data_IF_970128117021
#
_entry.id   IF_970128117021
#
_cell.length_a   1.000
_cell.length_b   1.000
_cell.length_c   1.000
_cell.angle_alpha   90.00
_cell.angle_beta   90.00
_cell.angle_gamma   90.00
#
_symmetry.space_group_name_H-M   'P 1'
#
loop_
_entity.id
_entity.type
_entity.pdbx_description
1 polymer ?
#
# COMPACT_ATOMS: atom_id res chain seq x y z
N UNK A 1 -4.94 -21.92 27.11
CA UNK A 1 -4.11 -20.69 26.93
C UNK A 1 -4.04 -19.68 25.81
N UNK A 2 -4.46 -20.64 24.77
CA UNK A 2 -4.54 -20.36 23.04
C UNK A 2 -5.59 -18.45 23.38
N UNK A 3 -6.73 -18.54 24.23
CA UNK A 3 -7.37 -17.37 23.73
C UNK A 3 -6.92 -15.85 25.00
N UNK A 4 -6.28 -16.19 25.84
CA UNK A 4 -5.29 -15.23 26.16
C UNK A 4 -3.86 -15.04 25.51
N UNK A 5 -3.39 -15.87 24.46
CA UNK A 5 -2.42 -15.51 23.89
C UNK A 5 -3.05 -14.12 22.46
N UNK A 6 -3.84 -14.72 21.78
CA UNK A 6 -4.81 -14.26 20.86
C UNK A 6 -5.08 -13.15 21.24
N UNK A 7 -5.48 -12.40 22.21
CA UNK A 7 -6.24 -11.71 23.20
C UNK A 7 -5.07 -10.31 22.87
N UNK A 8 -3.58 -10.73 23.44
CA UNK A 8 -2.49 -10.10 23.51
C UNK A 8 -1.95 -9.96 21.73
N UNK A 9 -1.91 -10.78 20.91
CA UNK A 9 -1.73 -10.36 19.80
C UNK A 9 -2.05 -9.41 19.26
N UNK A 10 -3.42 -9.43 19.54
CA UNK A 10 -4.28 -8.57 19.07
C UNK A 10 -4.47 -7.19 19.06
N UNK A 11 -4.41 -7.31 20.83
CA UNK A 11 -4.68 -5.83 21.65
C UNK A 11 -3.50 -5.36 21.52
N UNK A 12 -2.13 -5.70 21.54
CA UNK A 12 -0.67 -5.33 21.46
C UNK A 12 -0.70 -4.03 20.02
N UNK A 13 -1.68 -4.64 19.21
CA UNK A 13 -1.05 -4.01 18.05
C UNK A 13 -2.89 -2.99 17.21
N UNK A 14 -3.81 -3.37 17.81
CA UNK A 14 -5.18 -2.92 17.62
C UNK A 14 -5.98 -2.42 19.30
N UNK A 15 -5.95 -1.18 19.30
CA UNK A 15 -6.57 -0.98 20.67
C UNK A 15 -8.02 -1.00 20.26
N UNK A 16 -8.72 -1.31 21.08
CA UNK A 16 -9.99 -1.61 20.81
C UNK A 16 -10.83 -0.49 20.51
N UNK A 17 -10.31 0.72 20.64
CA UNK A 17 -11.23 1.44 19.70
C UNK A 17 -11.10 1.61 18.49
N UNK A 18 -9.81 1.20 18.07
CA UNK A 18 -9.69 1.12 16.75
C UNK A 18 -10.90 0.23 15.97
N UNK A 19 -10.78 -1.00 16.66
CA UNK A 19 -11.32 -2.19 16.23
C UNK A 19 -13.18 -2.12 15.95
N UNK A 20 -13.17 -0.97 17.16
CA UNK A 20 -14.49 -1.19 17.08
C UNK A 20 -15.22 -0.15 16.24
N UNK A 21 -14.38 1.44 15.36
CA UNK A 21 -14.60 2.45 14.35
C UNK A 21 -14.08 1.41 13.33
N UNK A 22 -13.65 0.38 13.03
CA UNK A 22 -13.48 -0.34 11.56
C UNK A 22 -14.53 -1.24 11.88
N UNK A 23 -14.96 -1.67 12.52
CA UNK A 23 -16.68 -2.62 12.70
C UNK A 23 -17.80 -1.61 12.23
N UNK A 24 -17.31 -0.07 13.41
CA UNK A 24 -18.80 0.73 13.06
C UNK A 24 -18.88 1.16 11.34
N UNK A 25 -17.73 1.60 10.71
CA UNK A 25 -17.29 1.83 9.74
C UNK A 25 -18.16 0.77 8.67
N UNK A 26 -17.67 -0.12 8.81
CA UNK A 26 -17.88 -1.49 7.92
C UNK A 26 -19.26 -1.75 8.11
N UNK A 27 -20.34 -1.88 9.22
CA UNK A 27 -21.75 -1.96 9.09
C UNK A 27 -22.54 -0.74 8.64
N UNK A 28 -21.39 0.04 8.49
CA UNK A 28 -22.37 1.79 7.82
C UNK A 28 -21.75 1.35 6.14
N UNK A 29 -20.53 1.06 5.71
CA UNK A 29 -20.28 0.90 4.14
C UNK A 29 -21.45 -0.08 3.61
N UNK A 30 -21.55 -1.39 4.37
CA UNK A 30 -22.67 -2.41 3.70
C UNK A 30 -23.86 -2.18 4.03
N UNK A 31 -24.36 -1.25 4.82
CA UNK A 31 -25.98 -0.61 5.10
C UNK A 31 -26.33 0.36 3.47
N UNK A 32 -24.77 1.03 3.30
CA UNK A 32 -24.99 1.61 1.91
C UNK A 32 -24.71 1.07 0.68
N UNK A 33 -24.09 0.32 0.87
CA UNK A 33 -23.50 -0.69 -0.55
C UNK A 33 -24.91 -1.88 -0.86
N UNK A 34 -25.55 -2.12 0.33
CA UNK A 34 -26.51 -3.39 0.10
C UNK A 34 -27.66 -3.08 -0.84
N UNK A 35 -27.98 -0.92 -1.44
CA UNK A 35 -28.96 -1.41 -2.07
C UNK A 35 -28.39 -1.80 -3.43
N UNK A 36 -27.40 -1.08 -3.59
CA UNK A 36 -27.00 -1.59 -4.74
C UNK A 36 -26.74 -2.19 -6.23
N UNK A 37 -27.00 -3.51 -5.47
CA UNK A 37 -27.28 -5.04 -6.20
C UNK A 37 -28.79 -4.88 -6.87
N UNK A 38 -29.40 -4.26 -5.84
CA UNK A 38 -31.12 -4.23 -6.71
C UNK A 38 -31.01 -2.89 -7.84
N UNK A 39 -30.17 -1.63 -7.57
CA UNK A 39 -30.46 -1.27 -8.74
C UNK A 39 -29.07 -1.86 -10.33
N UNK A 40 -27.97 -2.24 -9.91
CA UNK A 40 -27.17 -3.03 -10.84
C UNK A 40 -27.32 -4.44 -11.08
N UNK A 41 -28.28 -5.12 -11.03
CA UNK A 41 -28.08 -6.77 -10.96
C UNK A 41 -26.67 -7.23 -11.87
N UNK A 42 -26.28 -6.65 -13.12
CA UNK A 42 -25.09 -7.56 -13.62
C UNK A 42 -23.84 -7.04 -13.26
N UNK A 43 -22.82 -7.29 -12.87
CA UNK A 43 -21.66 -7.02 -12.24
C UNK A 43 -20.79 -6.24 -13.96
N UNK A 44 -20.08 -4.76 -13.31
CA UNK A 44 -19.47 -4.44 -14.47
C UNK A 44 -18.28 -5.45 -14.50
N UNK A 45 -17.96 -4.98 -15.69
CA UNK A 45 -16.67 -5.88 -16.55
C UNK A 45 -15.40 -5.18 -15.48
N UNK A 46 -15.69 -3.61 -15.69
CA UNK A 46 -14.53 -3.22 -14.83
C UNK A 46 -14.67 -3.48 -13.32
N UNK A 47 -15.52 -3.36 -12.69
CA UNK A 47 -15.59 -4.09 -11.22
C UNK A 47 -15.02 -5.51 -11.31
N UNK A 48 -15.39 -6.22 -11.84
CA UNK A 48 -14.63 -7.86 -12.17
C UNK A 48 -13.58 -7.50 -12.32
N UNK A 49 -12.80 -6.99 -13.46
CA UNK A 49 -11.31 -6.73 -13.60
C UNK A 49 -11.10 -6.04 -12.48
N UNK A 50 -11.29 -5.20 -11.91
CA UNK A 50 -10.26 -4.71 -10.39
C UNK A 50 -10.42 -5.35 -9.65
N UNK A 51 -11.86 -5.95 -8.52
CA UNK A 51 -11.66 -7.05 -8.00
C UNK A 51 -10.95 -8.28 -8.63
N UNK A 52 -10.83 -8.86 -9.33
CA UNK A 52 -9.32 -9.78 -9.86
C UNK A 52 -8.21 -9.64 -9.94
N UNK A 53 -7.88 -7.95 -10.41
CA UNK A 53 -6.50 -7.74 -10.28
C UNK A 53 -5.92 -7.42 -8.79
N UNK A 54 -6.74 -6.80 -8.29
CA UNK A 54 -6.60 -6.47 -6.47
C UNK A 54 -6.24 -7.89 -5.64
N UNK A 55 -7.25 -8.76 -5.67
CA UNK A 55 -7.47 -9.86 -5.23
C UNK A 55 -6.12 -10.85 -5.13
N UNK A 56 -5.45 -10.96 -6.81
CA UNK A 56 -4.71 -11.29 -7.48
C UNK A 56 -3.33 -11.02 -7.06
N UNK A 57 -2.94 -9.40 -6.49
CA UNK A 57 -2.20 -9.05 -6.34
C UNK A 57 -2.07 -9.39 -4.52
N UNK A 58 -2.64 -9.55 -3.72
CA UNK A 58 -2.80 -9.87 -2.91
C UNK A 58 -2.20 -10.89 -2.36
N UNK A 59 -2.37 -11.87 -2.77
CA UNK A 59 -2.66 -13.56 -3.27
C UNK A 59 -0.77 -13.78 -3.56
N UNK A 60 -0.85 -13.06 -4.51
CA UNK A 60 0.56 -12.91 -5.41
C UNK A 60 1.82 -12.52 -4.02
N UNK A 61 1.37 -11.65 -3.43
CA UNK A 61 2.39 -11.03 -2.55
C UNK A 61 2.65 -11.98 -1.38
N UNK A 62 1.82 -12.56 -1.15
CA UNK A 62 1.53 -13.20 0.36
C UNK A 62 2.42 -14.47 0.86
N UNK A 63 3.16 -14.78 0.21
CA UNK A 63 4.50 -15.92 -0.06
C UNK A 63 5.27 -15.54 0.86
N UNK A 64 5.39 -14.27 0.44
CA UNK A 64 6.66 -13.48 1.02
C UNK A 64 6.40 -12.95 2.30
N UNK A 65 5.17 -12.91 2.73
CA UNK A 65 5.04 -12.16 4.32
C UNK A 65 5.60 -12.88 5.44
N UNK A 66 6.82 -13.03 5.89
CA UNK A 66 7.19 -14.65 6.25
C UNK A 66 7.12 -14.50 8.39
N UNK A 67 7.11 -13.43 8.53
CA UNK A 67 6.20 -12.99 9.74
C UNK A 67 5.00 -12.42 9.88
N UNK A 68 3.98 -13.17 9.20
CA UNK A 68 2.60 -13.03 9.64
C UNK A 68 2.43 -11.35 10.04
N UNK A 69 2.66 -10.84 9.04
CA UNK A 69 2.53 -8.97 9.47
C UNK A 69 2.25 -8.64 10.97
N UNK A 70 2.66 -9.42 12.03
CA UNK A 70 2.44 -9.16 13.12
C UNK A 70 3.50 -9.43 14.37
N UNK A 71 4.35 -9.85 13.90
CA UNK A 71 5.38 -10.38 15.36
C UNK A 71 6.43 -9.43 14.55
N UNK A 72 6.95 -8.39 15.66
CA UNK A 72 8.21 -7.78 15.25
C UNK A 72 9.63 -9.24 15.91
N UNK A 73 10.63 -8.88 15.79
CA UNK A 73 11.79 -9.68 16.27
C UNK A 73 11.63 -9.60 17.69
N UNK A 74 11.50 -8.54 18.23
CA UNK A 74 11.49 -8.63 19.66
C UNK A 74 9.95 -9.29 20.22
N UNK A 75 8.99 -9.57 19.49
CA UNK A 75 7.83 -10.53 20.11
C UNK A 75 8.44 -11.78 19.62
N UNK A 76 8.69 -12.15 18.43
CA UNK A 76 9.29 -13.29 18.33
C UNK A 76 10.14 -14.44 19.14
N UNK A 77 10.91 -13.45 19.96
CA UNK A 77 12.33 -13.94 20.79
C UNK A 77 11.70 -14.38 22.26
N UNK A 78 10.62 -13.01 22.61
CA UNK A 78 9.47 -13.03 23.46
C UNK A 78 8.90 -14.25 23.65
N UNK A 79 7.88 -14.91 22.76
CA UNK A 79 7.28 -15.88 22.10
C UNK A 79 7.89 -16.94 22.64
N UNK A 80 9.19 -17.31 22.12
CA UNK A 80 10.19 -18.25 22.03
C UNK A 80 10.17 -18.60 23.52
N UNK A 81 10.48 -17.71 24.60
CA UNK A 81 10.19 -18.11 25.80
C UNK A 81 9.49 -17.98 26.81
N UNK A 82 8.00 -18.46 26.11
CA UNK A 82 6.85 -17.88 26.71
C UNK A 82 6.92 -20.04 27.15
N UNK A 83 6.37 -20.66 27.97
CA UNK A 83 6.65 -21.87 28.07
C UNK A 83 5.20 -22.72 27.62
N UNK A 84 4.96 -23.09 26.24
CA UNK A 84 3.73 -22.73 25.31
C UNK A 84 3.78 -23.87 24.31
N UNK A 85 3.14 -25.33 24.28
CA UNK A 85 3.41 -25.65 23.22
C UNK A 85 3.46 -24.91 21.44
N UNK A 86 4.58 -25.42 20.53
CA UNK A 86 4.53 -24.92 19.55
C UNK A 86 3.33 -25.00 18.70
N UNK A 87 2.29 -26.23 19.05
CA UNK A 87 1.47 -26.30 18.14
C UNK A 87 0.26 -24.80 18.38
N UNK A 88 0.03 -24.55 19.63
CA UNK A 88 -0.81 -23.58 20.09
C UNK A 88 -0.08 -22.39 19.72
N UNK A 89 1.07 -22.25 19.96
CA UNK A 89 1.43 -21.10 19.49
C UNK A 89 1.21 -20.56 17.85
N UNK A 90 1.86 -21.63 16.87
CA UNK A 90 1.38 -21.28 15.77
C UNK A 90 0.17 -21.27 15.47
N UNK A 91 -1.01 -21.71 15.92
CA UNK A 91 -2.49 -21.85 15.94
C UNK A 91 -2.29 -20.47 16.35
N UNK A 92 -2.19 -19.72 17.48
CA UNK A 92 -2.48 -18.27 17.63
C UNK A 92 -1.93 -17.54 17.07
N UNK A 93 -0.54 -17.66 16.18
CA UNK A 93 -0.23 -16.58 15.57
C UNK A 93 -0.91 -16.68 13.68
N UNK A 94 -1.55 -17.85 13.07
CA UNK A 94 -2.68 -17.54 12.23
C UNK A 94 -3.47 -17.34 12.59
N UNK A 95 -4.17 -17.45 13.52
CA UNK A 95 -5.50 -16.97 13.99
C UNK A 95 -5.31 -15.29 14.18
N UNK A 96 -4.42 -15.24 14.74
CA UNK A 96 -3.76 -13.84 14.85
C UNK A 96 -3.93 -12.85 13.27
N UNK A 97 -3.46 -13.56 12.66
CA UNK A 97 -3.18 -12.60 11.20
C UNK A 97 -4.44 -12.82 10.49
N UNK A 98 -4.96 -13.94 10.73
CA UNK A 98 -6.26 -14.35 9.89
C UNK A 98 -7.10 -12.81 10.39
N UNK A 99 -7.56 -12.93 12.34
CA UNK A 99 -7.85 -11.37 12.19
C UNK A 99 -7.89 -10.10 11.95
N UNK A 100 -6.43 -10.01 11.86
CA UNK A 100 -5.51 -8.98 11.46
C UNK A 100 -6.42 -8.60 9.60
N UNK A 101 -5.35 -9.55 9.09
CA UNK A 101 -6.16 -9.27 7.50
C UNK A 101 -7.44 -9.36 7.32
N UNK A 102 -8.60 -9.46 8.38
CA UNK A 102 -9.91 -9.83 8.14
C UNK A 102 -10.36 -7.96 8.52
N UNK A 103 -9.68 -7.58 9.45
CA UNK A 103 -9.32 -5.98 9.89
C UNK A 103 -9.51 -4.89 8.61
N UNK A 104 -7.87 -5.57 7.86
CA UNK A 104 -7.44 -4.89 6.99
C UNK A 104 -8.49 -5.21 5.40
N UNK A 105 -9.27 -5.95 5.45
CA UNK A 105 -9.80 -6.33 4.60
C UNK A 105 -11.20 -5.49 4.64
N UNK A 106 -11.69 -5.70 5.56
CA UNK A 106 -13.00 -5.05 5.81
C UNK A 106 -12.92 -3.85 5.07
N UNK A 107 -12.22 -3.26 5.46
CA UNK A 107 -12.00 -1.80 4.57
C UNK A 107 -12.77 -1.82 2.63
N UNK A 108 -12.52 -2.87 2.91
CA UNK A 108 -13.12 -3.54 0.74
C UNK A 108 -14.61 -4.09 1.38
N UNK A 109 -14.92 -4.13 2.18
CA UNK A 109 -16.40 -5.40 2.18
C UNK A 109 -17.55 -4.62 1.36
N UNK A 110 -17.65 -3.16 1.68
CA UNK A 110 -18.63 -2.57 0.41
C UNK A 110 -18.40 -2.26 -0.59
N UNK A 111 -17.06 -2.55 -1.16
CA UNK A 111 -16.72 -2.97 -2.66
C UNK A 111 -17.75 -4.60 -2.92
N UNK A 112 -17.06 -5.51 -2.05
CA UNK A 112 -17.81 -6.56 -2.84
C UNK A 112 -19.13 -6.89 -2.37
N UNK A 113 -20.24 -6.42 -1.53
CA UNK A 113 -21.26 -6.14 -1.05
C UNK A 113 -21.82 -5.66 -2.59
N UNK A 114 -21.50 -4.78 -2.94
CA UNK A 114 -22.06 -3.71 -3.71
C UNK A 114 -22.44 -4.70 -5.25
N UNK A 115 -21.37 -5.67 -5.81
CA UNK A 115 -21.26 -6.35 -6.40
C UNK A 115 -21.61 -7.82 -6.90
N UNK A 116 -21.71 -8.42 -5.33
CA UNK A 116 -21.81 -10.04 -5.28
C UNK A 116 -22.84 -9.84 -4.09
N UNK A 117 -23.51 -8.44 -3.46
CA UNK A 117 -24.57 -8.50 -2.66
C UNK A 117 -23.53 -9.24 -1.53
N UNK A 118 -25.13 -9.73 -0.42
CA UNK A 118 -24.56 -10.32 0.50
C UNK A 118 -23.54 -11.78 0.56
N UNK A 119 -24.09 -12.33 -0.55
CA UNK A 119 -22.29 -13.42 -0.54
C UNK A 119 -21.10 -12.63 -0.91
N UNK A 120 -20.96 -10.97 -1.30
CA UNK A 120 -19.82 -10.88 -0.84
C UNK A 120 -18.87 -11.01 0.19
N UNK A 121 -20.06 -10.88 1.03
CA UNK A 121 -19.45 -10.86 2.61
C UNK A 121 -18.29 -12.07 2.98
N UNK A 122 -18.75 -13.18 2.67
CA UNK A 122 -17.74 -14.20 1.68
C UNK A 122 -16.58 -13.94 2.21
N UNK A 123 -16.36 -13.42 0.89
CA UNK A 123 -14.78 -12.68 -0.02
C UNK A 123 -14.01 -12.58 1.17
N UNK A 124 -14.35 -12.19 1.96
CA UNK A 124 -13.41 -11.30 3.59
C UNK A 124 -12.68 -12.13 4.41
N UNK A 125 -13.31 -13.10 4.96
CA UNK A 125 -12.83 -14.52 6.03
C UNK A 125 -12.03 -15.29 4.73
N UNK A 126 -12.53 -15.63 3.55
CA UNK A 126 -12.02 -16.60 2.66
C UNK A 126 -10.52 -15.39 2.13
N UNK A 127 -10.44 -14.77 1.79
CA UNK A 127 -9.66 -13.64 1.40
C UNK A 127 -8.47 -13.77 2.63
N UNK A 128 -9.01 -12.88 3.62
CA UNK A 128 -8.11 -12.83 5.08
C UNK A 128 -7.86 -14.71 5.24
N UNK A 129 -8.17 -15.81 5.25
CA UNK A 129 -7.87 -17.10 5.89
C UNK A 129 -6.56 -17.18 3.86
N UNK A 130 -6.76 -16.61 3.43
CA UNK A 130 -5.97 -17.19 2.36
C UNK A 130 -4.80 -16.66 2.57
N UNK A 131 -4.54 -15.09 2.93
CA UNK A 131 -3.59 -14.61 2.99
C UNK A 131 -2.90 -15.02 4.23
N UNK A 132 -3.53 -15.40 5.21
CA UNK A 132 -2.87 -15.71 6.64
C UNK A 132 -2.24 -17.02 6.86
N UNK A 133 -2.73 -17.64 6.17
CA UNK A 133 -2.30 -19.28 5.99
C UNK A 133 -1.01 -19.22 4.74
N UNK A 134 -0.98 -18.59 3.56
CA UNK A 134 0.05 -19.05 2.73
C UNK A 134 1.09 -18.65 2.93
N UNK A 135 1.62 -17.31 4.13
CA UNK A 135 3.04 -17.48 4.59
C UNK A 135 3.02 -18.57 5.22
N UNK A 136 2.55 -19.26 6.21
CA UNK A 136 2.68 -20.48 7.40
C UNK A 136 2.88 -21.55 6.27
N UNK A 137 2.17 -22.32 4.96
CA UNK A 137 2.13 -23.17 4.21
C UNK A 137 3.34 -22.68 2.98
N UNK A 138 3.51 -22.21 2.82
CA UNK A 138 4.87 -21.53 2.36
C UNK A 138 6.40 -21.40 2.75
N UNK A 139 5.96 -21.48 4.20
CA UNK A 139 7.53 -20.94 5.43
C UNK A 139 8.72 -21.56 4.67
N UNK A 140 8.55 -22.99 4.97
CA UNK A 140 10.05 -23.67 4.65
C UNK A 140 10.45 -23.83 3.36
N UNK A 141 9.72 -23.46 2.24
CA UNK A 141 9.96 -23.41 0.47
C UNK A 141 11.02 -22.46 0.61
N UNK A 142 12.26 -22.95 -0.37
CA UNK A 142 13.17 -21.91 -0.74
C UNK A 142 12.69 -21.05 -1.82
N UNK A 143 13.07 -19.67 -1.92
CA UNK A 143 12.76 -18.55 -2.70
C UNK A 143 12.24 -18.96 -4.18
N UNK A 144 12.83 -19.54 -4.45
CA UNK A 144 12.43 -20.19 -6.16
C UNK A 144 11.38 -20.66 -6.19
N UNK A 145 11.10 -21.54 -5.18
CA UNK A 145 9.23 -22.53 -5.17
C UNK A 145 8.57 -21.39 -4.31
N UNK A 146 9.15 -20.46 -4.03
CA UNK A 146 8.16 -19.18 -2.90
C UNK A 146 7.34 -18.52 -4.49
N UNK A 147 8.61 -18.60 -5.73
CA UNK A 147 8.33 -17.33 -6.46
C UNK A 147 7.33 -18.41 -7.73
N UNK A 148 7.51 -19.69 -7.57
CA UNK A 148 6.96 -20.69 -8.54
C UNK A 148 5.57 -20.76 -8.37
N UNK A 149 5.09 -20.71 -6.79
CA UNK A 149 3.94 -21.12 -5.91
C UNK A 149 3.25 -19.67 -6.51
N UNK A 150 3.68 -18.80 -6.17
CA UNK A 150 3.26 -17.48 -6.81
C UNK A 150 2.54 -16.95 -8.00
N UNK A 151 3.43 -17.26 -8.99
CA UNK A 151 3.36 -17.23 -10.06
C UNK A 151 2.31 -18.68 -10.51
N UNK A 152 2.04 -19.29 -10.33
CA UNK A 152 1.19 -20.14 -10.03
C UNK A 152 -0.46 -19.73 -9.90
N UNK A 153 -0.46 -19.46 -8.72
CA UNK A 153 -1.50 -18.66 -7.99
C UNK A 153 -2.18 -17.60 -8.95
N UNK A 154 -1.16 -16.29 -9.22
CA UNK A 154 -1.48 -15.36 -9.90
C UNK A 154 -2.03 -16.00 -11.88
N UNK A 155 -1.29 -16.87 -11.80
CA UNK A 155 -2.03 -17.47 -13.46
C UNK A 155 -3.22 -18.20 -13.43
N UNK A 156 -3.76 -18.93 -12.21
CA UNK A 156 -4.96 -19.58 -12.05
C UNK A 156 -6.22 -18.64 -11.51
N UNK A 157 -5.61 -17.04 -10.41
CA UNK A 157 -6.75 -16.44 -10.53
C UNK A 157 -6.88 -15.19 -11.78
N UNK A 158 -5.70 -15.00 -12.05
CA UNK A 158 -5.91 -14.29 -13.72
C UNK A 158 -6.73 -15.14 -14.63
N UNK A 159 -6.93 -16.27 -14.85
CA UNK A 159 -7.64 -16.82 -15.78
C UNK A 159 -9.31 -17.04 -15.30
N UNK A 160 -9.93 -16.21 -14.58
CA UNK A 160 -10.65 -15.48 -14.40
C UNK A 160 -11.04 -14.66 -15.64
N UNK A 161 -10.42 -13.92 -15.75
CA UNK A 161 -10.53 -12.95 -16.92
C UNK A 161 -10.78 -13.25 -18.42
N UNK A 162 -10.32 -14.38 -18.62
CA UNK A 162 -10.34 -15.34 -19.76
C UNK A 162 -12.43 -16.22 -19.70
N UNK A 163 -12.68 -16.17 -18.42
CA UNK A 163 -13.75 -16.85 -17.86
C UNK A 163 -13.96 -17.79 -17.78
N UNK A 164 -12.70 -18.13 -17.56
CA UNK A 164 -12.45 -19.49 -16.89
C UNK A 164 -13.32 -19.91 -15.76
N UNK A 165 -14.24 -21.18 -15.62
CA UNK A 165 -15.01 -21.32 -14.46
C UNK A 165 -14.48 -21.65 -13.38
N UNK A 166 -13.33 -22.43 -12.97
CA UNK A 166 -12.51 -23.13 -12.46
C UNK A 166 -11.86 -22.45 -11.53
N UNK A 167 -11.43 -20.73 -12.09
CA UNK A 167 -10.67 -19.98 -11.24
C UNK A 167 -11.44 -19.43 -9.72
N UNK A 168 -11.07 -19.20 -8.87
CA UNK A 168 -11.05 -19.05 -7.60
C UNK A 168 -12.40 -17.57 -7.75
N UNK A 169 -11.81 -17.20 -8.58
CA UNK A 169 -12.42 -15.57 -9.07
C UNK A 169 -13.08 -15.28 -9.79
N UNK A 170 -14.10 -16.45 -10.37
CA UNK A 170 -14.75 -16.92 -11.64
C UNK A 170 -15.91 -16.24 -11.20
N UNK A 171 -16.48 -16.54 -9.89
CA UNK A 171 -17.50 -15.51 -9.11
C UNK A 171 -17.76 -13.80 -9.69
N UNK A 172 -16.73 -13.55 -10.10
CA UNK A 172 -16.87 -11.77 -10.18
C UNK A 172 -17.39 -11.73 -11.83
N UNK A 173 -17.44 -13.30 -12.60
CA UNK A 173 -18.47 -13.39 -13.64
C UNK A 173 -19.43 -14.26 -14.19
N UNK A 174 -19.77 -14.51 -12.73
CA UNK A 174 -20.89 -15.09 -12.69
C UNK A 174 -20.67 -16.38 -12.65
N UNK A 175 -19.53 -17.15 -12.25
CA UNK A 175 -19.76 -18.53 -11.81
C UNK A 175 -19.55 -19.01 -10.40
N UNK A 176 -20.54 -19.06 -9.95
CA UNK A 176 -20.96 -19.67 -8.43
C UNK A 176 -19.72 -20.87 -8.12
N UNK A 177 -19.03 -21.39 -9.16
CA UNK A 177 -17.96 -22.62 -8.52
C UNK A 177 -16.63 -21.55 -7.77
N UNK A 178 -16.63 -20.57 -8.16
CA UNK A 178 -15.30 -19.66 -7.81
C UNK A 178 -15.49 -19.49 -6.05
N UNK A 179 -16.61 -19.23 -5.78
CA UNK A 179 -16.92 -19.52 -4.20
C UNK A 179 -16.12 -20.78 -3.43
N UNK A 180 -16.59 -22.27 -4.33
CA UNK A 180 -15.86 -23.11 -3.75
C UNK A 180 -14.88 -23.56 -3.82
N UNK A 181 -13.94 -23.01 -5.23
CA UNK A 181 -12.63 -23.44 -5.17
C UNK A 181 -11.83 -21.88 -4.58
N UNK A 182 -12.38 -20.92 -3.98
CA UNK A 182 -11.59 -20.18 -2.98
C UNK A 182 -11.79 -20.96 -1.65
N UNK A 183 -12.83 -21.26 -1.32
CA UNK A 183 -13.02 -22.00 -0.31
C UNK A 183 -12.00 -23.15 0.31
N UNK A 184 -12.31 -24.07 -0.78
CA UNK A 184 -11.12 -25.21 -0.95
C UNK A 184 -9.92 -24.69 -0.54
N UNK A 185 -9.03 -23.94 -1.56
CA UNK A 185 -7.84 -23.14 -1.51
C UNK A 185 -7.72 -22.54 0.05
N UNK A 186 -8.48 -21.58 0.73
CA UNK A 186 -8.31 -21.16 1.83
C UNK A 186 -8.19 -22.23 2.77
N UNK A 187 -8.98 -23.20 2.78
CA UNK A 187 -9.04 -24.41 3.92
C UNK A 187 -8.04 -25.33 3.15
N UNK A 188 -7.48 -25.66 2.45
CA UNK A 188 -6.07 -25.97 2.18
C UNK A 188 -4.78 -25.71 2.57
N UNK A 189 -4.80 -23.99 2.50
CA UNK A 189 -3.69 -22.85 2.81
C UNK A 189 -3.54 -23.59 4.46
N UNK A 190 -4.92 -23.36 4.69
CA UNK A 190 -5.12 -23.38 6.35
C UNK A 190 -4.11 -24.55 7.04
N UNK A 191 -4.92 -25.71 6.37
CA UNK A 191 -4.40 -27.73 6.96
C UNK A 191 -2.72 -27.49 6.85
N UNK A 192 -2.39 -26.93 5.67
CA UNK A 192 -0.72 -26.56 5.29
C UNK A 192 0.23 -26.20 6.14
N UNK A 193 -0.72 -24.78 6.43
CA UNK A 193 -0.24 -23.85 7.35
C UNK A 193 0.45 -24.39 9.05
N UNK A 194 -0.93 -25.09 9.25
CA UNK A 194 -0.93 -25.92 10.28
C UNK A 194 -0.19 -27.12 10.79
N UNK A 195 0.10 -27.51 9.74
CA UNK A 195 0.64 -28.88 9.32
C UNK A 195 2.74 -28.83 9.66
N UNK A 196 2.79 -27.55 8.52
CA UNK A 196 4.03 -27.59 7.81
C UNK A 196 4.92 -26.71 8.77
N UNK A 197 4.47 -25.47 9.05
CA UNK A 197 5.19 -24.26 9.67
C UNK A 197 5.73 -24.46 11.53
N UNK A 198 7.22 -24.59 10.94
CA UNK A 198 8.14 -24.95 12.23
C UNK A 198 8.49 -23.68 12.54
N UNK A 199 8.14 -23.47 14.22
CA UNK A 199 8.11 -22.39 15.44
C UNK A 199 9.37 -22.13 15.52
N UNK A 200 10.44 -23.38 15.44
CA UNK A 200 12.03 -23.54 15.88
C UNK A 200 12.43 -22.80 14.72
N UNK A 201 12.64 -23.13 13.80
CA UNK A 201 13.05 -22.21 12.25
C UNK A 201 12.09 -20.88 12.32
N UNK A 202 11.31 -20.57 12.83
CA UNK A 202 10.83 -19.29 12.79
C UNK A 202 11.96 -17.76 13.53
N UNK A 203 11.92 -18.76 15.03
CA UNK A 203 12.25 -17.87 15.87
C UNK A 203 14.19 -18.07 15.68
N UNK A 204 15.02 -18.50 14.77
CA UNK A 204 16.87 -18.50 14.77
C UNK A 204 17.10 -17.37 13.17
N UNK A 205 15.48 -17.12 12.65
CA UNK A 205 16.22 -16.45 11.53
C UNK A 205 16.75 -15.05 11.43
N UNK A 206 16.72 -14.63 12.88
CA UNK A 206 17.36 -13.21 12.75
C UNK A 206 19.13 -12.88 13.38
N UNK A 207 19.73 -13.69 12.35
CA UNK A 207 21.45 -13.06 12.20
C UNK A 207 21.31 -12.51 10.88
N UNK A 208 20.80 -11.45 10.48
CA UNK A 208 21.52 -10.91 9.10
C UNK A 208 23.04 -10.14 10.57
N UNK A 209 24.37 -10.45 9.78
CA UNK A 209 25.33 -9.82 9.99
C UNK A 209 25.49 -8.63 10.04
N UNK A 210 25.67 -7.86 11.29
CA UNK A 210 25.97 -6.53 10.86
C UNK A 210 27.64 -6.42 10.16
N UNK A 211 27.54 -5.67 9.34
CA UNK A 211 28.10 -4.92 8.44
C UNK A 211 28.57 -6.09 6.90
N UNK A 212 28.23 -5.27 5.81
CA UNK A 212 28.79 -5.11 4.79
C UNK A 212 28.25 -3.90 3.99
N UNK A 213 27.49 -2.97 4.14
CA UNK A 213 27.21 -2.40 3.11
C UNK A 213 28.54 -0.84 2.71
N UNK A 214 28.97 -0.84 2.54
CA UNK A 214 29.94 0.29 2.24
C UNK A 214 29.22 1.38 1.62
N UNK A 215 29.53 2.15 2.35
CA UNK A 215 28.88 3.48 1.50
C UNK A 215 29.09 4.00 0.16
N UNK A 216 28.33 2.84 -0.76
CA UNK A 216 28.36 2.65 -1.94
C UNK A 216 28.92 3.85 -3.29
N UNK A 217 28.58 4.76 -2.27
CA UNK A 217 28.76 6.32 -3.27
C UNK A 217 28.71 7.28 -2.65
N UNK A 218 30.00 8.03 -1.85
CA UNK A 218 29.66 9.21 -0.89
C UNK A 218 29.66 10.00 -2.19
N UNK A 219 28.31 11.26 -2.36
CA UNK A 219 28.08 12.32 -2.92
C UNK A 219 28.41 13.50 -2.13
N UNK A 220 29.09 14.32 -3.09
CA UNK A 220 29.64 15.65 -2.81
C UNK A 220 28.60 16.60 -3.21
N UNK A 221 27.92 17.28 -2.26
CA UNK A 221 27.16 18.70 -3.27
C UNK A 221 28.17 19.76 -3.08
N UNK A 222 28.22 20.76 -4.21
CA UNK A 222 28.88 21.85 -4.43
C UNK A 222 28.09 23.27 -4.47
N UNK A 223 26.89 22.82 -3.99
CA UNK A 223 25.72 24.04 -3.80
C UNK A 223 25.64 25.13 -2.86
N UNK A 224 25.57 26.30 -3.51
CA UNK A 224 25.41 27.62 -2.07
C UNK A 224 23.70 27.12 -1.84
N UNK A 225 23.03 26.74 -2.64
CA UNK A 225 21.73 27.16 -2.74
C UNK A 225 21.01 25.95 -0.97
N UNK A 226 20.57 25.83 -0.41
CA UNK A 226 19.77 24.48 0.26
C UNK A 226 18.81 23.89 -0.54
N UNK A 227 17.80 24.63 -1.18
CA UNK A 227 17.00 24.15 -2.08
C UNK A 227 17.20 23.05 -2.98
N UNK A 228 18.63 23.49 -3.76
CA UNK A 228 18.83 22.97 -5.07
C UNK A 228 19.59 22.25 -4.50
N UNK A 229 20.52 21.81 -3.67
CA UNK A 229 20.52 20.96 -3.05
C UNK A 229 19.89 19.68 -2.51
N UNK A 230 18.94 20.07 -1.51
CA UNK A 230 17.87 18.94 -1.94
C UNK A 230 17.11 18.47 -3.27
N UNK A 231 16.83 19.11 -4.36
CA UNK A 231 16.61 18.62 -5.36
C UNK A 231 17.49 17.75 -5.65
N UNK A 232 18.70 18.37 -5.61
CA UNK A 232 19.77 18.07 -6.41
C UNK A 232 19.46 16.02 -5.76
N UNK A 233 19.79 16.20 -4.61
CA UNK A 233 19.26 14.40 -4.25
C UNK A 233 18.22 14.21 -4.55
N UNK A 234 17.31 14.61 -4.07
CA UNK A 234 15.73 13.89 -4.70
C UNK A 234 15.80 13.46 -5.99
N UNK A 235 16.71 14.03 -7.01
CA UNK A 235 16.78 13.91 -8.53
C UNK A 235 17.79 13.17 -8.98
N UNK A 236 18.82 12.69 -8.05
CA UNK A 236 19.94 11.81 -8.07
C UNK A 236 19.65 10.53 -7.31
N UNK A 237 19.01 10.13 -6.47
CA UNK A 237 18.94 9.68 -5.66
C UNK A 237 17.63 9.06 -5.29
N UNK A 238 16.30 8.22 -5.87
CA UNK A 238 15.19 7.98 -5.20
C UNK A 238 15.34 6.75 -3.90
N UNK A 239 14.58 7.51 -3.10
CA UNK A 239 14.74 6.39 -1.57
C UNK A 239 13.56 5.58 -1.35
N UNK A 240 13.06 4.60 -1.67
CA UNK A 240 12.39 3.69 -1.51
C UNK A 240 13.03 2.99 0.01
N UNK A 241 12.39 3.94 1.16
CA UNK A 241 12.34 3.20 2.12
C UNK A 241 11.23 2.93 3.04
N UNK A 242 11.08 1.51 3.59
CA UNK A 242 9.89 0.74 4.50
C UNK A 242 10.47 -0.34 4.73
N UNK A 243 9.29 -0.11 6.01
CA UNK A 243 9.26 -1.75 6.85
C UNK A 243 8.91 -2.83 5.89
N UNK A 244 9.64 -3.69 5.42
CA UNK A 244 8.98 -4.94 4.38
C UNK A 244 9.56 -6.38 5.21
N UNK A 245 8.19 -6.91 5.46
CA UNK A 245 8.63 -8.38 6.26
C UNK A 245 9.06 -9.03 5.22
N UNK A 246 10.01 -9.30 4.48
CA UNK A 246 10.63 -10.08 3.55
C UNK A 246 11.81 -11.16 4.39
N UNK A 247 11.56 -12.31 3.89
CA UNK A 247 12.86 -13.41 4.53
C UNK A 247 12.43 -13.18 6.02
N UNK A 248 11.07 -13.09 6.75
CA UNK A 248 11.15 -13.46 8.25
C UNK A 248 11.83 -12.21 9.10
N UNK A 249 12.38 -11.29 8.76
CA UNK A 249 12.66 -10.68 9.86
C UNK A 249 11.86 -8.80 9.01
N UNK A 250 11.31 -8.45 10.08
CA UNK A 250 11.27 -7.09 9.67
C UNK A 250 12.51 -5.99 9.69
N UNK A 251 12.74 -6.11 8.92
CA UNK A 251 14.75 -5.19 8.08
C UNK A 251 13.52 -3.94 7.54
N UNK A 252 13.69 -2.93 8.13
CA UNK A 252 13.84 -1.30 7.30
C UNK A 252 14.66 -1.84 6.26
N UNK A 253 14.14 -1.53 5.18
CA UNK A 253 14.92 -1.76 3.76
C UNK A 253 14.79 -0.32 3.38
N UNK A 254 15.69 0.83 3.32
CA UNK A 254 15.89 1.36 2.13
C UNK A 254 16.87 1.28 1.11
N UNK A 255 16.16 1.42 0.04
CA UNK A 255 17.12 1.11 -0.78
C UNK A 255 17.22 2.87 -1.58
N UNK A 256 18.39 2.70 -2.20
CA UNK A 256 18.74 4.15 -3.30
C UNK A 256 18.51 3.48 -4.47
N UNK A 257 17.80 3.83 -5.26
CA UNK A 257 17.74 3.67 -6.54
C UNK A 257 18.05 4.84 -7.20
N UNK A 258 18.70 4.87 -8.54
CA UNK A 258 19.27 5.72 -9.19
C UNK A 258 17.76 6.31 -9.73
N UNK A 259 18.12 7.99 -10.32
CA UNK A 259 16.70 8.55 -10.52
C UNK A 259 16.62 7.95 -12.21
N UNK A 260 17.21 8.24 -12.73
CA UNK A 260 17.49 7.59 -14.44
C UNK A 260 17.00 6.05 -14.32
N UNK A 261 17.24 5.26 -13.53
CA UNK A 261 16.23 3.98 -13.80
C UNK A 261 15.05 3.76 -14.16
N UNK A 262 14.61 4.95 -12.95
CA UNK A 262 13.19 5.09 -12.47
C UNK A 262 12.67 5.52 -13.82
N UNK A 263 12.99 6.94 -14.03
CA UNK A 263 13.12 7.48 -15.58
C UNK A 263 12.88 6.63 -16.60
N UNK A 264 13.82 5.60 -17.02
CA UNK A 264 13.88 4.76 -17.67
C UNK A 264 12.87 4.09 -17.86
N UNK A 265 11.77 3.12 -16.44
CA UNK A 265 11.02 2.81 -16.22
C UNK A 265 9.64 3.31 -16.62
N UNK A 266 9.52 4.93 -16.24
CA UNK A 266 8.47 5.70 -16.44
C UNK A 266 8.34 5.64 -18.58
N UNK A 267 9.83 5.48 -19.06
CA UNK A 267 9.58 6.19 -20.50
C UNK A 267 8.85 4.81 -20.98
N UNK A 268 9.64 3.49 -20.45
CA UNK A 268 9.10 2.37 -20.75
C UNK A 268 7.55 1.99 -20.59
N UNK A 269 6.93 2.57 -19.58
CA UNK A 269 5.52 2.42 -18.93
C UNK A 269 4.85 3.25 -20.19
N UNK A 270 5.11 4.77 -20.22
CA UNK A 270 4.52 5.71 -21.10
C UNK A 270 4.33 4.99 -23.07
N UNK A 271 5.61 4.33 -23.40
CA UNK A 271 5.61 3.60 -24.65
C UNK A 271 4.46 2.27 -24.63
N UNK A 272 4.52 1.60 -23.70
CA UNK A 272 3.32 1.02 -23.38
C UNK A 272 2.26 1.42 -23.49
N UNK A 273 1.90 2.37 -22.85
CA UNK A 273 0.51 3.68 -22.52
C UNK A 273 0.40 3.75 -24.03
N UNK A 274 0.82 4.60 -24.61
CA UNK A 274 1.39 4.98 -25.78
C UNK A 274 0.82 3.73 -27.22
N UNK A 275 1.23 2.63 -27.15
CA UNK A 275 0.93 1.42 -28.18
C UNK A 275 -0.39 1.48 -27.85
N UNK A 276 -0.77 0.83 -26.53
CA UNK A 276 -2.49 0.23 -26.25
C UNK A 276 -3.34 1.19 -26.60
N UNK A 277 -3.28 2.36 -26.26
CA UNK A 277 -3.96 4.01 -27.43
C UNK A 277 -3.51 3.69 -28.48
N UNK A 278 -3.11 3.35 -29.46
CA UNK A 278 -2.66 3.36 -31.02
C UNK A 278 -3.97 2.16 -30.83
N UNK A 279 -3.63 1.21 -30.23
CA UNK A 279 -4.04 -0.05 -30.70
C UNK A 279 -5.76 0.00 -30.45
N UNK A 280 -6.16 1.01 -29.64
CA UNK A 280 -7.55 0.87 -29.48
C UNK A 280 -8.18 0.47 -28.14
N UNK A 281 -7.14 0.00 -27.48
CA UNK A 281 -7.32 -0.92 -26.17
C UNK A 281 -8.80 0.31 -25.07
N UNK A 282 -9.34 0.05 -25.47
CA UNK A 282 -10.48 0.66 -24.16
C UNK A 282 -10.04 1.87 -23.63
N UNK A 283 -9.33 2.29 -24.29
CA UNK A 283 -8.92 3.88 -24.00
C UNK A 283 -9.49 4.42 -22.70
N UNK A 284 -10.38 4.64 -22.43
CA UNK A 284 -11.11 4.94 -21.11
C UNK A 284 -10.89 4.50 -19.77
N UNK A 285 -10.55 2.49 -19.97
CA UNK A 285 -10.42 1.99 -18.93
C UNK A 285 -8.55 2.34 -18.67
N UNK A 286 -8.38 2.64 -19.65
CA UNK A 286 -6.58 2.76 -19.65
C UNK A 286 -6.18 3.92 -18.76
N UNK A 287 -6.98 5.01 -19.36
CA UNK A 287 -6.61 6.17 -18.04
C UNK A 287 -6.77 6.10 -16.78
N UNK A 288 -8.15 5.65 -15.93
CA UNK A 288 -8.93 5.48 -15.28
C UNK A 288 -7.67 4.61 -14.07
N UNK A 289 -7.26 3.40 -14.91
CA UNK A 289 -6.28 2.78 -14.08
C UNK A 289 -4.79 3.35 -13.82
N UNK A 290 -4.36 4.06 -15.02
CA UNK A 290 -3.51 4.35 -14.95
C UNK A 290 -3.07 5.85 -14.29
N UNK A 291 -4.34 6.62 -13.72
CA UNK A 291 -4.65 7.88 -12.94
C UNK A 291 -4.51 6.76 -11.41
N UNK A 292 -5.15 5.89 -10.87
CA UNK A 292 -5.14 5.13 -10.03
C UNK A 292 -3.89 4.45 -9.41
N UNK A 293 -3.15 3.60 -10.73
CA UNK A 293 -2.16 2.78 -10.15
C UNK A 293 -0.84 4.29 -9.80
N UNK A 294 -0.74 5.48 -10.45
CA UNK A 294 0.38 6.51 -10.31
C UNK A 294 -0.19 7.54 -9.14
N UNK A 295 -1.21 7.39 -8.87
CA UNK A 295 -2.09 7.71 -7.16
C UNK A 295 -1.10 7.11 -6.01
N UNK A 296 -1.56 5.49 -6.31
CA UNK A 296 -1.14 4.44 -5.03
C UNK A 296 0.39 4.76 -4.91
N UNK A 297 0.96 4.69 -6.03
CA UNK A 297 2.51 4.97 -6.20
C UNK A 297 2.85 6.27 -5.88
N UNK A 298 2.34 7.63 -5.76
CA UNK A 298 2.46 8.81 -5.22
C UNK A 298 2.24 8.37 -3.49
N UNK A 299 0.95 7.80 -3.33
CA UNK A 299 0.85 7.76 -2.13
C UNK A 299 2.42 7.18 -1.36
N UNK A 300 2.77 6.09 -1.88
CA UNK A 300 3.71 5.03 -1.52
C UNK A 300 5.20 5.98 -1.02
N UNK A 301 5.66 6.66 -2.11
CA UNK A 301 6.46 7.77 -2.20
C UNK A 301 5.89 8.75 -1.25
N UNK A 302 5.26 9.40 -1.09
CA UNK A 302 5.03 10.80 -0.03
C UNK A 302 5.33 9.84 1.42
N UNK A 303 4.68 8.44 1.40
CA UNK A 303 4.72 7.92 2.94
C UNK A 303 6.08 7.57 3.11
N UNK A 304 7.03 7.19 2.23
CA UNK A 304 8.59 6.94 2.43
C UNK A 304 9.38 7.83 2.97
N UNK A 305 8.70 9.41 2.34
CA UNK A 305 9.39 10.32 2.33
C UNK A 305 9.60 10.66 4.23
N UNK A 306 8.77 11.18 5.25
CA UNK A 306 8.51 11.61 6.49
C UNK A 306 8.85 10.28 7.62
N UNK A 307 8.65 9.24 7.01
CA UNK A 307 8.52 7.72 7.70
C UNK A 307 9.86 7.11 7.72
N UNK A 308 10.67 7.15 7.01
CA UNK A 308 11.14 6.47 6.56
C UNK A 308 13.14 6.82 5.89
N UNK A 309 12.94 8.04 5.20
CA UNK A 309 14.54 8.73 5.46
C UNK A 309 14.56 9.27 7.43
N UNK A 310 16.35 9.33 7.34
CA UNK A 310 16.85 9.21 8.59
C UNK A 310 16.87 11.39 8.57
N UNK A 311 15.58 12.26 8.56
CA UNK A 311 15.21 13.32 8.56
C UNK A 311 16.17 14.22 9.57
N UNK A 312 15.35 14.01 10.79
CA UNK A 312 16.78 14.22 11.39
C UNK A 312 17.92 14.55 12.09
N UNK A 313 18.96 13.91 11.07
CA UNK A 313 20.22 13.91 10.87
C UNK A 313 20.09 15.63 10.39
N UNK A 314 19.25 15.96 9.04
CA UNK A 314 19.51 16.89 8.35
C UNK A 314 18.58 18.26 8.56
N UNK A 315 17.65 18.10 9.82
CA UNK A 315 16.33 18.85 10.31
C UNK A 315 17.18 19.52 11.48
N UNK A 316 18.35 19.76 11.87
CA UNK A 316 19.25 20.51 12.87
C UNK A 316 19.70 22.21 11.97
N UNK A 317 20.16 22.11 10.86
CA UNK A 317 20.57 22.24 9.71
C UNK A 317 19.90 23.94 9.60
N UNK A 318 18.76 24.20 9.57
CA UNK A 318 17.97 25.37 9.07
C UNK A 318 16.56 25.26 9.92
N UNK A 319 16.02 26.36 9.29
CA UNK A 319 14.88 26.86 10.22
C UNK A 319 13.83 25.36 10.22
N UNK A 320 12.54 24.83 11.10
CA UNK A 320 11.90 23.75 10.37
C UNK A 320 11.21 24.17 9.22
N UNK A 321 10.76 25.63 9.07
CA UNK A 321 9.79 25.84 8.22
C UNK A 321 10.64 25.83 6.95
N UNK A 322 11.69 26.01 6.71
CA UNK A 322 12.63 26.37 5.34
C UNK A 322 12.82 24.97 4.93
N UNK A 323 13.31 24.48 5.91
CA UNK A 323 13.26 22.98 6.12
C UNK A 323 12.26 22.27 5.21
N UNK A 324 11.19 21.78 5.80
CA UNK A 324 9.65 21.36 5.52
C UNK A 324 9.38 22.15 3.25
N UNK A 325 9.53 23.48 3.67
CA UNK A 325 9.28 24.08 2.47
C UNK A 325 10.33 23.17 1.40
N UNK A 326 11.84 23.23 1.24
CA UNK A 326 12.52 22.81 0.56
C UNK A 326 12.46 21.30 0.17
N UNK A 327 12.14 20.20 1.43
CA UNK A 327 12.60 19.00 1.28
C UNK A 327 10.88 18.41 0.21
N UNK A 328 9.57 18.93 0.85
CA UNK A 328 8.51 18.83 0.31
C UNK A 328 8.43 19.55 -1.19
N UNK A 329 8.76 20.23 -1.55
CA UNK A 329 8.35 21.17 -2.50
C UNK A 329 9.74 20.11 -3.62
N UNK A 330 10.74 19.68 -3.36
CA UNK A 330 11.80 18.83 -4.00
C UNK A 330 11.41 17.88 -4.28
N UNK A 331 10.64 17.28 -3.36
CA UNK A 331 10.20 16.17 -3.35
C UNK A 331 8.90 15.84 -4.63
N UNK A 332 7.93 17.03 -4.62
CA UNK A 332 6.97 17.15 -5.67
C UNK A 332 7.33 17.01 -7.04
N UNK A 333 8.67 18.22 -6.80
CA UNK A 333 9.13 18.53 -7.84
C UNK A 333 9.81 16.91 -9.10
N UNK A 334 10.47 16.16 -8.04
CA UNK A 334 10.90 14.80 -8.24
C UNK A 334 9.92 13.82 -8.81
N UNK A 335 8.46 13.91 -8.16
CA UNK A 335 7.09 13.37 -8.45
C UNK A 335 6.77 13.76 -9.96
N UNK A 336 7.06 14.98 -10.28
CA UNK A 336 6.30 15.66 -11.11
C UNK A 336 7.25 15.44 -12.40
N UNK A 337 8.40 15.37 -12.39
CA UNK A 337 9.80 15.25 -13.25
C UNK A 337 9.75 13.40 -13.78
N UNK A 338 9.01 12.64 -12.27
CA UNK A 338 8.86 11.30 -13.17
C UNK A 338 7.79 11.03 -14.13
N UNK A 339 6.89 11.43 -13.40
CA UNK A 339 5.48 11.11 -14.03
C UNK A 339 5.29 12.08 -15.69
N UNK A 340 6.26 12.98 -15.52
CA UNK A 340 6.58 13.66 -16.81
C UNK A 340 6.46 12.67 -18.42
N UNK A 341 7.09 11.82 -18.49
CA UNK A 341 7.33 10.89 -20.01
C UNK A 341 5.38 10.39 -19.86
N UNK A 342 4.88 9.93 -18.77
CA UNK A 342 3.54 9.36 -19.13
C UNK A 342 2.65 10.28 -19.31
N UNK A 343 2.59 11.75 -18.66
CA UNK A 343 1.74 12.61 -18.59
C UNK A 343 2.05 13.28 -20.07
N UNK A 344 3.15 13.43 -21.08
CA UNK A 344 3.21 13.91 -21.75
C UNK A 344 2.55 13.41 -23.21
N UNK A 345 2.18 11.57 -22.89
CA UNK A 345 1.62 10.61 -23.74
C UNK A 345 -0.01 11.26 -24.00
N UNK A 346 -0.27 11.27 -22.91
CA UNK A 346 -1.78 12.03 -22.72
C UNK A 346 -2.03 12.97 -23.29
N UNK A 347 -1.37 14.00 -23.22
CA UNK A 347 -1.55 15.53 -24.09
C UNK A 347 -1.42 15.50 -25.62
N UNK A 348 -0.54 14.37 -25.96
CA UNK A 348 -0.11 14.03 -27.33
C UNK A 348 -1.69 13.50 -27.92
N UNK A 349 -2.35 12.53 -27.04
CA UNK A 349 -3.75 11.95 -27.52
C UNK A 349 -4.78 12.78 -27.36
N UNK A 350 -4.53 13.80 -26.54
CA UNK A 350 -5.57 14.85 -27.15
C UNK A 350 -6.50 14.93 -25.05
N UNK A 351 -6.13 14.32 -23.88
CA UNK A 351 -6.82 13.76 -23.06
C UNK A 351 -6.18 14.84 -21.75
N UNK A 352 -6.74 16.26 -22.32
CA UNK A 352 -6.22 17.25 -21.24
C UNK A 352 -6.30 16.64 -19.92
N UNK A 353 -6.82 16.06 -19.64
CA UNK A 353 -7.59 15.77 -18.48
C UNK A 353 -7.09 15.38 -17.47
N UNK A 354 -6.25 14.02 -17.91
CA UNK A 354 -4.92 13.40 -17.64
C UNK A 354 -3.93 13.37 -17.76
N UNK A 355 -3.31 14.19 -18.58
CA UNK A 355 -2.54 15.26 -18.23
C UNK A 355 -2.43 16.14 -17.28
N UNK A 356 -3.12 17.04 -16.94
CA UNK A 356 -3.20 17.97 -15.56
C UNK A 356 -3.20 16.87 -14.35
N UNK A 357 -3.89 15.75 -14.41
CA UNK A 357 -4.38 15.04 -13.24
C UNK A 357 -2.75 14.37 -13.17
N UNK A 358 -1.83 14.31 -13.88
CA UNK A 358 -0.59 13.60 -13.37
C UNK A 358 0.74 14.58 -13.70
N UNK A 359 0.37 15.80 -13.87
CA UNK A 359 1.45 16.79 -14.40
C UNK A 359 1.16 17.59 -13.41
N UNK A 360 0.15 17.75 -12.62
CA UNK A 360 -0.14 18.81 -11.71
C UNK A 360 -0.63 18.42 -10.14
N UNK A 361 -1.88 17.50 -10.47
CA UNK A 361 -2.42 17.49 -9.43
C UNK A 361 -1.85 16.59 -8.65
N UNK A 362 -0.96 14.85 -9.36
CA UNK A 362 -0.30 14.30 -8.35
C UNK A 362 0.83 15.33 -7.68
N UNK A 363 1.68 15.93 -8.35
CA UNK A 363 2.47 16.57 -7.03
C UNK A 363 2.04 17.08 -6.04
N UNK A 364 0.92 18.41 -6.70
CA UNK A 364 0.27 18.95 -5.69
C UNK A 364 -0.28 17.64 -4.48
N UNK A 365 -1.09 17.18 -4.29
CA UNK A 365 -1.41 16.14 -3.95
C UNK A 365 -0.28 15.31 -2.58
N UNK A 366 0.66 15.00 -3.51
CA UNK A 366 1.99 14.78 -3.27
C UNK A 366 2.66 15.75 -1.73
N UNK A 367 2.25 16.69 -1.61
CA UNK A 367 2.21 17.96 -1.04
C UNK A 367 1.81 17.82 0.39
N UNK A 368 0.40 17.65 0.14
CA UNK A 368 -0.68 17.41 1.24
C UNK A 368 -0.71 16.11 1.97
N UNK A 369 -0.27 14.54 1.25
CA UNK A 369 0.02 13.49 1.82
C UNK A 369 1.45 13.55 2.68
N UNK A 370 2.57 13.87 2.09
CA UNK A 370 3.69 14.10 2.85
C UNK A 370 3.55 14.86 4.12
N UNK A 371 2.81 15.73 4.22
CA UNK A 371 2.56 16.76 5.29
C UNK A 371 1.77 16.37 6.51
N UNK A 372 0.51 15.55 5.99
CA UNK A 372 -0.41 14.74 6.77
C UNK A 372 0.42 13.57 7.61
N UNK A 373 1.36 12.64 6.89
CA UNK A 373 2.03 11.46 6.98
C UNK A 373 3.23 12.52 7.95
N UNK A 374 3.78 13.04 7.81
CA UNK A 374 4.85 13.64 9.06
C UNK A 374 4.42 14.25 10.00
N UNK A 375 2.96 14.76 10.52
CA UNK A 375 2.44 14.89 11.36
C UNK A 375 2.06 13.14 12.41
N UNK A 376 1.15 12.43 11.47
CA UNK A 376 0.49 11.03 12.38
C UNK A 376 0.81 10.17 12.05
N UNK A 377 1.56 10.11 11.20
CA UNK A 377 2.57 8.59 11.09
C UNK A 377 3.74 8.79 10.84
N UNK A 378 4.51 9.31 12.54
CA UNK A 378 5.53 9.10 12.53
C UNK A 378 5.59 7.45 12.83
N UNK A 379 7.26 7.02 12.82
CA UNK A 379 7.47 5.76 13.67
C UNK A 379 8.49 5.87 13.79
N UNK A 380 8.69 5.93 15.26
CA UNK A 380 9.74 5.90 16.12
C UNK A 380 10.42 4.37 16.02
N UNK A 381 11.97 4.64 15.17
CA UNK A 381 12.39 3.37 14.95
C UNK A 381 12.64 2.05 15.82
N UNK A 382 11.82 2.44 17.28
CA UNK A 382 11.87 1.44 17.89
C UNK A 382 10.76 0.90 18.67
N UNK A 383 9.44 1.80 17.99
CA UNK A 383 8.19 1.10 18.35
C UNK A 383 7.58 0.26 17.42
N UNK A 384 7.09 -0.70 17.67
CA UNK A 384 5.97 -1.39 16.66
C UNK A 384 5.11 -0.24 16.31
N UNK A 385 4.38 -0.56 15.08
CA UNK A 385 3.53 0.19 14.17
C UNK A 385 2.27 -0.35 14.81
N UNK A 386 1.78 0.40 15.64
CA UNK A 386 0.42 0.40 16.20
C UNK A 386 -0.69 1.37 15.03
N UNK A 387 -2.00 0.58 14.85
CA UNK A 387 -2.88 1.02 14.14
C UNK A 387 -3.64 2.06 15.50
N UNK A 388 -3.41 3.61 15.24
CA UNK A 388 -4.28 4.22 16.00
C UNK A 388 -5.70 4.30 15.05
N UNK A 389 -6.50 4.79 15.81
CA UNK A 389 -7.34 5.73 15.15
C UNK A 389 -7.34 6.82 13.92
N UNK A 390 -6.05 7.75 14.59
CA UNK A 390 -5.39 8.94 13.97
C UNK A 390 -4.73 8.65 12.54
N UNK A 391 -4.53 7.30 12.45
CA UNK A 391 -3.57 7.01 11.14
C UNK A 391 -4.32 6.18 10.55
N UNK A 392 -5.51 6.25 10.73
CA UNK A 392 -6.74 5.51 10.22
C UNK A 392 -7.16 6.81 9.67
N UNK A 393 -7.66 7.45 10.26
CA UNK A 393 -8.43 9.11 9.99
C UNK A 393 -7.66 9.76 9.04
N UNK A 394 -6.15 9.45 9.20
CA UNK A 394 -5.26 10.21 8.17
C UNK A 394 -5.27 9.41 6.42
N UNK A 395 -5.30 7.89 6.75
CA UNK A 395 -5.79 7.34 5.21
C UNK A 395 -6.99 7.63 4.43
N UNK A 396 -8.05 7.89 5.59
CA UNK A 396 -9.28 8.27 4.92
C UNK A 396 -9.04 10.01 4.24
N UNK A 397 -8.46 10.88 4.97
CA UNK A 397 -7.82 12.51 4.31
C UNK A 397 -7.23 12.30 3.23
N UNK A 398 -6.25 11.11 3.40
CA UNK A 398 -5.39 11.51 1.90
C UNK A 398 -5.97 11.14 0.65
N UNK A 399 -7.53 10.25 0.76
CA UNK A 399 -8.24 9.79 -0.75
C UNK A 399 -8.71 10.95 -0.87
N UNK A 400 -9.09 12.20 -0.09
CA UNK A 400 -9.40 13.26 -0.62
C UNK A 400 -8.99 13.97 -1.95
N UNK A 401 -7.55 14.35 -1.99
CA UNK A 401 -7.39 14.56 -3.23
C UNK A 401 -7.72 13.53 -4.76
N UNK A 402 -7.86 13.00 -4.43
CA UNK A 402 -7.72 11.41 -5.41
C UNK A 402 -8.79 11.73 -5.72
N UNK A 403 -10.63 12.37 -5.18
CA UNK A 403 -11.58 12.81 -5.50
C UNK A 403 -11.94 13.68 -6.82
N UNK A 404 -10.60 15.06 -6.37
CA UNK A 404 -10.63 16.26 -7.06
C UNK A 404 -10.09 15.51 -8.78
N UNK A 405 -9.08 14.71 -8.57
CA UNK A 405 -8.09 13.93 -9.61
C UNK A 405 -9.00 13.20 -10.21
N UNK A 406 -9.85 12.12 -9.90
CA UNK A 406 -10.88 11.14 -10.72
C UNK A 406 -11.92 12.60 -11.16
N UNK A 407 -12.55 13.26 -10.86
CA UNK A 407 -13.80 14.38 -11.38
C UNK A 407 -12.98 14.98 -12.22
N UNK A 408 -11.72 14.99 -12.49
CA UNK A 408 -10.75 16.04 -13.32
C UNK A 408 -10.67 14.96 -14.54
N UNK A 409 -10.37 13.98 -14.35
CA UNK A 409 -9.30 12.99 -14.91
C UNK A 409 -11.07 12.53 -16.44
N UNK A 410 -12.31 12.42 -15.46
CA UNK A 410 -13.64 12.33 -16.13
C UNK A 410 -14.26 13.43 -16.90
N UNK A 411 -14.44 14.29 -16.33
CA UNK A 411 -14.75 15.60 -16.51
C UNK A 411 -13.80 16.71 -16.88
N UNK A 412 -12.92 16.26 -17.90
CA UNK A 412 -12.20 17.72 -18.23
C UNK A 412 -13.14 18.68 -19.14
N UNK A 413 -13.76 19.82 -18.15
CA UNK A 413 -14.16 21.51 -18.74
C UNK A 413 -13.38 22.01 -17.79
N UNK A 414 -13.28 23.22 -18.68
CA UNK A 414 -12.35 24.04 -18.19
C UNK A 414 -12.53 24.87 -16.93
N UNK A 415 -13.99 24.91 -16.76
CA UNK A 415 -14.11 25.62 -15.28
C UNK A 415 -13.98 24.31 -14.02
N UNK A 416 -14.19 23.04 -14.32
CA UNK A 416 -13.94 21.41 -13.32
C UNK A 416 -11.90 21.61 -13.46
N UNK A 417 -11.25 21.99 -14.52
CA UNK A 417 -9.73 22.29 -14.04
C UNK A 417 -9.37 23.28 -13.43
N UNK A 418 -10.11 24.67 -13.35
CA UNK A 418 -9.99 24.82 -12.52
C UNK A 418 -10.29 25.38 -11.24
N UNK A 419 -11.41 24.62 -10.64
CA UNK A 419 -11.61 24.09 -9.50
C UNK A 419 -11.21 23.33 -8.75
N UNK A 420 -10.59 21.96 -9.43
CA UNK A 420 -9.90 21.09 -9.05
C UNK A 420 -8.95 21.32 -8.72
N UNK A 421 -7.80 22.49 -9.47
CA UNK A 421 -6.73 23.06 -9.40
C UNK A 421 -6.40 23.75 -8.42
N UNK A 422 -7.75 24.83 -8.08
CA UNK A 422 -7.76 25.64 -7.11
C UNK A 422 -7.83 24.92 -5.61
N UNK A 423 -8.88 24.00 -5.35
CA UNK A 423 -9.12 23.35 -4.25
C UNK A 423 -7.70 22.14 -3.69
N UNK A 424 -6.86 22.09 -4.56
CA UNK A 424 -6.02 21.07 -5.16
C UNK A 424 -4.73 22.37 -3.90
N UNK A 425 -4.65 23.60 -4.19
CA UNK A 425 -3.71 24.33 -3.89
C UNK A 425 -4.33 24.88 -2.61
N UNK A 426 -5.35 24.94 -2.54
CA UNK A 426 -5.89 25.78 -0.96
C UNK A 426 -5.51 24.58 -0.05
N UNK A 427 -5.51 23.03 -0.15
CA UNK A 427 -5.23 22.53 0.74
C UNK A 427 -3.51 21.97 0.75
N UNK A 428 -2.70 21.96 -0.12
CA UNK A 428 -1.05 22.14 -0.09
C UNK A 428 -0.48 23.34 0.15
N UNK A 429 -1.21 24.37 -0.52
CA UNK A 429 -0.11 25.65 0.14
C UNK A 429 0.09 25.77 1.61
N UNK A 430 -1.05 25.80 2.48
CA UNK A 430 -1.41 26.21 3.68
C UNK A 430 -0.21 25.18 4.59
N UNK A 431 0.35 24.07 4.33
CA UNK A 431 1.02 22.99 4.91
C UNK A 431 2.45 24.26 4.77
N UNK A 432 2.70 24.56 3.22
CA UNK A 432 4.16 25.11 2.68
C UNK A 432 4.18 26.52 3.59
N UNK A 433 2.99 27.00 4.08
CA UNK A 433 2.99 28.73 4.89
C UNK A 433 3.07 28.54 6.44
N UNK A 434 2.64 27.20 6.83
CA UNK A 434 2.30 27.15 8.31
C UNK A 434 3.52 26.81 9.43
N UNK A 435 4.29 27.76 9.91
CA UNK A 435 5.60 27.37 10.88
C UNK A 435 5.09 26.77 11.71
N UNK A 436 4.16 27.33 12.61
CA UNK A 436 3.97 26.91 13.76
C UNK A 436 3.42 25.13 13.45
N UNK A 437 2.64 25.10 12.22
CA UNK A 437 2.89 23.46 12.06
C UNK A 437 4.16 22.74 12.27
N UNK A 438 5.13 22.97 11.07
CA UNK A 438 6.44 22.40 11.08
C UNK A 438 7.42 22.48 12.10
N UNK A 439 7.47 23.76 13.60
CA UNK A 439 7.55 23.61 14.24
C UNK A 439 7.02 22.03 15.71
N UNK A 440 5.55 21.75 15.39
CA UNK A 440 5.76 20.64 16.12
C UNK A 440 5.65 19.55 15.42
N UNK A 441 5.73 19.72 14.23
CA UNK A 441 6.46 18.46 13.54
C UNK A 441 7.61 17.84 13.98
N UNK A 442 8.51 18.82 14.21
CA UNK A 442 10.31 18.30 14.35
C UNK A 442 10.53 18.10 15.92
N UNK A 443 9.82 19.16 16.65
CA UNK A 443 9.67 18.43 17.93
C UNK A 443 9.45 17.33 18.51
N UNK A 444 8.08 17.23 17.37
CA UNK A 444 7.72 15.52 17.66
C UNK A 444 8.79 14.45 17.12
N UNK A 445 9.46 14.69 16.12
CA UNK A 445 10.52 13.25 15.19
C UNK A 445 11.20 13.59 16.07
N UNK A 446 12.19 14.80 17.10
CA UNK A 446 13.25 14.93 17.49
C UNK A 446 13.00 14.28 19.49
N UNK A 447 11.30 14.32 19.93
CA UNK A 447 11.46 13.53 21.00
C UNK A 447 10.49 12.46 21.27
N UNK A 448 10.29 11.69 20.14
CA UNK A 448 9.64 10.18 20.18
C UNK A 448 10.57 9.36 19.97
#
# INVERSE_FOLDING_TARGET
>A
MLVKLLKVIILSRFPKSTILVILALDAVMILISFPGRNFSPVISPEFSLLSTLYITFLVAISPFNSRFNLITKSDSDFLVMIPVDDRELITSLVLGYFFVSMLFSAVFVAWFVYALGLSGLIILPLLALTISSMSGAVYNLSLKAKVGVSLSLTAWFLSSLAKFPLSPLSMFFGFKLGYVFFSALAITLLALALKRFNYTTFSTLSYTPPGKDEVKNEFTFNSRNPFILMLGRNLRIFELGGRMNLFGSYTYISRRIEWWKILSVMIGVAAVIALLDLLGVRAFLLDFYVVIGLWIFTISYANSAFISEPIWLDMNVMNPLEFARYYVISKALSVLLMLLPISLIFLIVGKVGVFLSLFLELPLSSITIMSLYSRFYQVNFQNPMTFSPSRFLVGFITVIPLTGIIVLTLLPLPVVMIGVTAFELLISVPFLLSRGYWERVIEKIMTS
#
